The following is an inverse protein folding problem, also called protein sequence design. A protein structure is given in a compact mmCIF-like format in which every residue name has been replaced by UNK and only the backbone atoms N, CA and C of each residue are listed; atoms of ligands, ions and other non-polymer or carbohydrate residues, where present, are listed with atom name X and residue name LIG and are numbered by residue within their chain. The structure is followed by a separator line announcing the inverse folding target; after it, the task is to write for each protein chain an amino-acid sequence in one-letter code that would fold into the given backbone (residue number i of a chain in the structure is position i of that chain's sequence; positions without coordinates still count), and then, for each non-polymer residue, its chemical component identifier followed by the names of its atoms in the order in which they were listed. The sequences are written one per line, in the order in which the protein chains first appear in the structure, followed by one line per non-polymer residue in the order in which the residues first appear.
data_IF_461454008182
#
_entry.id   IF_461454008182
#
_cell.length_a   1.000
_cell.length_b   1.000
_cell.length_c   1.000
_cell.angle_alpha   90.00
_cell.angle_beta   90.00
_cell.angle_gamma   90.00
#
_symmetry.space_group_name_H-M   'P 1'
#
loop_
_entity.id
_entity.type
_entity.pdbx_description
1 polymer ?
#
# COMPACT_ATOMS: atom_id res chain seq x y z
N UNK A 1 -6.25 -18.28 4.64
CA UNK A 1 -7.37 -18.00 4.59
C UNK A 1 -7.81 -16.36 3.86
N UNK A 2 -8.22 -17.01 2.24
CA UNK A 2 -8.69 -15.44 1.73
C UNK A 2 -10.07 -14.46 1.70
N UNK A 3 -9.50 -13.75 1.34
CA UNK A 3 -10.61 -12.77 1.58
C UNK A 3 -11.23 -11.99 -0.21
N UNK A 4 -12.09 -12.16 -0.71
CA UNK A 4 -12.71 -11.53 -2.00
C UNK A 4 -12.98 -10.29 -1.59
N UNK A 5 -12.46 -9.25 -2.52
CA UNK A 5 -12.85 -7.85 -2.48
C UNK A 5 -13.12 -7.75 -3.86
N UNK A 6 -13.41 -6.25 -4.14
CA UNK A 6 -13.38 -5.33 -5.37
C UNK A 6 -13.08 -4.35 -5.77
N UNK A 7 -12.09 -3.62 -6.37
CA UNK A 7 -10.69 -3.00 -6.86
C UNK A 7 -10.85 -2.74 -8.20
N UNK A 8 -11.38 -1.68 -8.32
CA UNK A 8 -10.95 -0.86 -9.74
C UNK A 8 -11.36 -2.20 -10.69
N UNK A 9 -12.79 -2.19 -10.42
CA UNK A 9 -14.06 -3.23 -11.17
C UNK A 9 -13.80 -4.62 -11.26
N UNK A 10 -12.13 -5.04 -10.43
CA UNK A 10 -11.90 -6.03 -10.55
C UNK A 10 -12.40 -6.92 -8.97
N UNK A 11 -12.82 -8.20 -9.10
CA UNK A 11 -12.65 -9.20 -8.08
C UNK A 11 -11.47 -10.10 -8.07
N UNK A 12 -10.89 -9.44 -6.58
CA UNK A 12 -9.80 -10.26 -6.45
C UNK A 12 -9.61 -11.17 -5.09
N UNK A 13 -9.17 -12.08 -5.02
CA UNK A 13 -9.28 -12.97 -3.73
C UNK A 13 -7.62 -12.58 -3.47
N UNK A 14 -7.55 -12.03 -2.20
CA UNK A 14 -6.25 -11.94 -1.02
C UNK A 14 -6.42 -12.78 -0.34
N UNK A 15 -5.35 -13.44 0.42
CA UNK A 15 -5.27 -13.77 1.51
C UNK A 15 -4.59 -12.92 2.65
N UNK A 16 -5.11 -13.33 3.43
CA UNK A 16 -5.12 -12.35 5.05
C UNK A 16 -3.73 -12.82 5.12
N UNK A 17 -3.41 -11.87 6.10
CA UNK A 17 -1.66 -11.70 6.46
C UNK A 17 -0.96 -10.99 5.15
N UNK A 18 -1.36 -10.38 4.22
CA UNK A 18 -0.16 -10.26 3.37
C UNK A 18 -0.43 -8.79 2.62
N UNK A 19 0.93 -8.90 2.13
CA UNK A 19 1.14 -7.41 1.74
C UNK A 19 1.22 -7.41 0.03
N UNK A 20 0.91 -6.31 -0.96
CA UNK A 20 0.63 -6.69 -2.06
C UNK A 20 0.85 -4.95 -2.67
N UNK A 21 1.34 -5.23 -4.23
CA UNK A 21 1.46 -3.65 -4.77
C UNK A 21 0.67 -3.94 -5.69
N UNK A 22 -0.15 -3.24 -6.29
CA UNK A 22 -0.89 -3.20 -8.04
C UNK A 22 -0.39 -1.85 -8.34
N UNK A 23 -0.02 -3.18 -9.58
CA UNK A 23 0.63 -1.74 -10.73
C UNK A 23 -0.84 -1.38 -11.31
N UNK A 24 -0.81 0.07 -11.61
CA UNK A 24 -2.63 0.09 -11.97
C UNK A 24 -2.53 1.33 -12.97
N UNK A 25 -2.81 2.28 -13.89
CA UNK A 25 -2.97 3.43 -14.25
C UNK A 25 -4.84 3.81 -13.54
N UNK A 26 -4.70 4.40 -12.44
CA UNK A 26 -5.93 4.16 -11.92
C UNK A 26 -6.02 5.84 -12.14
N UNK A 27 -5.46 6.77 -12.97
CA UNK A 27 -6.16 7.99 -14.11
C UNK A 27 -7.35 7.28 -14.70
N UNK A 28 -7.53 6.12 -15.20
CA UNK A 28 -8.26 5.64 -16.08
C UNK A 28 -8.83 3.94 -15.40
N UNK A 29 -8.83 4.33 -14.52
CA UNK A 29 -10.20 3.85 -13.68
C UNK A 29 -11.28 4.60 -12.87
N UNK A 30 -12.86 4.19 -13.07
CA UNK A 30 -13.47 4.41 -12.50
C UNK A 30 -13.21 4.50 -11.20
N UNK A 31 -14.20 6.07 -10.72
CA UNK A 31 -14.31 6.39 -9.07
C UNK A 31 -15.10 5.73 -8.38
N UNK A 32 -15.17 4.82 -8.23
CA UNK A 32 -15.82 3.60 -7.58
C UNK A 32 -14.97 2.79 -6.72
N UNK A 33 -15.06 3.12 -5.54
CA UNK A 33 -14.13 2.30 -4.55
C UNK A 33 -15.40 1.56 -3.79
N UNK A 34 -14.97 0.56 -3.62
CA UNK A 34 -16.24 -0.54 -2.34
C UNK A 34 -16.09 0.02 -1.14
N UNK A 35 -17.34 0.04 -0.98
CA UNK A 35 -17.81 1.07 0.71
C UNK A 35 -18.46 -0.13 1.58
N UNK A 36 -17.09 -1.20 1.66
CA UNK A 36 -17.11 -1.71 2.64
C UNK A 36 -16.77 -1.34 3.66
N UNK A 37 -16.98 -1.15 4.69
CA UNK A 37 -17.15 -0.50 6.42
C UNK A 37 -15.81 -0.95 6.73
N UNK A 38 -15.29 -2.53 6.03
CA UNK A 38 -13.92 -2.96 6.60
C UNK A 38 -12.72 -2.65 6.26
N UNK A 39 -12.67 -1.95 4.83
CA UNK A 39 -11.71 -1.24 3.95
C UNK A 39 -11.02 0.16 4.39
N UNK A 40 -9.89 0.37 4.37
CA UNK A 40 -9.65 1.74 4.35
C UNK A 40 -9.06 2.27 3.16
N UNK A 41 -9.20 3.06 2.35
CA UNK A 41 -8.75 3.97 1.36
C UNK A 41 -7.99 5.21 1.74
N UNK A 42 -6.65 5.27 1.36
CA UNK A 42 -5.73 6.30 1.72
C UNK A 42 -4.81 6.71 0.47
N UNK A 43 -4.68 7.87 0.33
CA UNK A 43 -4.10 8.40 -0.23
C UNK A 43 -3.76 8.25 -1.71
N UNK A 44 -5.07 7.44 -2.12
CA UNK A 44 -5.41 7.49 -4.00
C UNK A 44 -6.00 8.67 -4.34
N UNK A 45 -5.96 9.26 -5.73
CA UNK A 45 -6.98 10.13 -6.48
C UNK A 45 -8.13 10.33 -6.13
N UNK A 46 -8.82 9.11 -5.77
CA UNK A 46 -10.12 9.03 -5.87
C UNK A 46 -10.92 10.01 -4.31
N UNK A 47 -12.05 10.66 -5.03
CA UNK A 47 -12.76 11.21 -3.73
C UNK A 47 -13.46 10.80 -2.43
N UNK A 48 -13.55 9.11 -2.42
CA UNK A 48 -14.20 8.53 -1.32
C UNK A 48 -12.40 7.96 -0.71
N UNK A 49 -11.27 8.66 -0.83
CA UNK A 49 -10.29 8.23 -0.77
C UNK A 49 -9.50 9.39 0.44
N UNK A 50 -8.87 9.00 1.65
CA UNK A 50 -8.72 10.11 2.64
C UNK A 50 -7.19 10.67 2.28
N UNK A 51 -7.29 12.03 2.21
CA UNK A 51 -6.13 12.05 2.34
C UNK A 51 -5.03 12.47 3.46
N UNK A 52 -3.50 12.46 2.48
CA UNK A 52 -2.86 12.04 4.34
C UNK A 52 -2.75 13.32 5.08
N UNK A 53 -2.77 14.55 4.53
CA UNK A 53 -3.01 16.16 4.70
C UNK A 53 -4.49 16.30 5.80
N UNK A 54 -5.03 16.04 5.17
CA UNK A 54 -6.73 15.91 5.90
C UNK A 54 -6.82 15.07 6.76
N UNK A 55 -6.02 13.60 6.66
CA UNK A 55 -6.51 12.93 8.00
C UNK A 55 -5.05 13.50 9.42
N UNK A 56 -4.21 13.99 8.87
CA UNK A 56 -3.35 14.56 10.23
C UNK A 56 -3.64 15.98 10.73
N UNK A 57 -4.34 16.94 9.84
CA UNK A 57 -4.86 17.98 10.27
C UNK A 57 -6.29 17.95 11.43
N UNK A 58 -6.25 17.27 11.78
CA UNK A 58 -7.55 16.14 12.68
C UNK A 58 -7.11 15.82 14.00
N UNK A 59 -5.79 15.05 13.67
CA UNK A 59 -5.14 14.34 14.54
C UNK A 59 -4.35 14.98 15.55
N UNK A 60 -4.02 13.82 16.86
CA UNK A 60 -2.80 14.31 17.64
C UNK A 60 -1.45 13.58 16.77
N UNK A 61 -0.45 14.24 16.19
CA UNK A 61 0.77 14.02 15.40
C UNK A 61 1.67 14.35 16.76
N UNK A 62 1.76 14.03 18.03
CA UNK A 62 2.35 14.12 18.88
C UNK A 62 3.66 13.31 18.90
N UNK A 63 4.90 13.29 18.75
CA UNK A 63 6.30 13.03 18.43
C UNK A 63 6.49 11.41 19.37
N UNK A 64 5.35 11.71 20.75
CA UNK A 64 5.12 10.85 21.80
C UNK A 64 4.16 9.70 21.30
N UNK A 65 3.18 10.14 20.64
CA UNK A 65 2.48 9.02 20.20
C UNK A 65 2.73 8.45 19.35
N UNK A 66 3.34 8.92 17.98
CA UNK A 66 3.84 8.02 16.77
C UNK A 66 5.08 7.31 17.50
N UNK A 67 6.41 7.76 18.54
CA UNK A 67 6.98 6.67 19.38
C UNK A 67 6.17 5.20 19.82
N UNK A 68 5.10 5.87 20.87
CA UNK A 68 4.31 4.44 21.18
C UNK A 68 3.76 3.67 20.57
N UNK A 69 3.12 4.01 18.77
CA UNK A 69 2.95 3.34 17.96
C UNK A 69 3.96 2.37 17.18
N UNK A 70 4.85 3.19 16.92
CA UNK A 70 6.33 2.41 16.58
C UNK A 70 6.75 1.63 17.62
N UNK A 71 6.57 1.66 18.86
CA UNK A 71 7.12 0.64 19.80
C UNK A 71 6.13 -0.69 19.80
N UNK A 72 4.41 -0.50 19.82
CA UNK A 72 3.67 -1.10 19.88
C UNK A 72 4.07 -1.98 18.95
N UNK A 73 4.03 -1.36 17.47
CA UNK A 73 4.78 -2.83 16.39
C UNK A 73 5.31 -2.77 15.79
N UNK A 74 6.52 -2.76 16.91
CA UNK A 74 8.11 -3.28 16.69
C UNK A 74 8.32 -2.41 15.10
N UNK A 75 8.36 -1.29 14.84
CA UNK A 75 8.49 -0.77 13.43
C UNK A 75 10.12 -0.27 13.90
N UNK A 76 10.85 -0.45 12.61
CA UNK A 76 12.23 -0.30 12.91
C UNK A 76 12.98 0.59 12.09
N UNK A 77 12.42 0.68 10.61
CA UNK A 77 13.18 1.92 9.87
C UNK A 77 12.32 2.97 10.15
N UNK A 78 11.36 3.20 10.81
CA UNK A 78 10.70 4.59 10.82
C UNK A 78 11.32 5.46 11.94
N UNK A 79 11.28 6.44 11.47
CA UNK A 79 12.03 7.77 12.74
C UNK A 79 10.84 8.41 12.86
N UNK A 80 10.44 9.18 14.23
CA UNK A 80 9.46 9.70 14.80
C UNK A 80 10.13 10.91 14.12
N UNK A 81 11.21 11.52 14.59
CA UNK A 81 11.20 12.89 14.34
C UNK A 81 11.17 13.60 13.42
N UNK A 82 10.94 12.62 11.96
CA UNK A 82 10.20 13.00 10.62
C UNK A 82 9.10 13.02 10.42
N UNK A 83 7.80 12.98 11.31
CA UNK A 83 6.27 12.96 10.81
C UNK A 83 5.84 14.10 10.33
N UNK A 84 6.85 15.04 9.99
CA UNK A 84 6.33 16.13 8.29
C UNK A 84 6.09 15.59 7.66
N UNK A 85 6.90 14.46 7.32
CA UNK A 85 7.32 14.24 5.91
C UNK A 85 6.17 13.38 5.75
N UNK A 86 5.37 13.25 4.11
CA UNK A 86 4.25 12.44 3.81
C UNK A 86 4.47 10.59 4.01
N UNK A 87 5.74 10.71 3.94
CA UNK A 87 6.54 9.13 4.38
C UNK A 87 5.51 8.43 5.74
N UNK A 88 5.97 9.30 6.36
CA UNK A 88 5.73 9.20 8.37
C UNK A 88 4.54 9.28 8.44
N UNK A 89 3.98 10.22 8.24
CA UNK A 89 2.91 10.87 8.22
C UNK A 89 1.53 9.46 7.52
N UNK A 90 1.93 9.07 6.27
CA UNK A 90 1.30 7.63 5.76
C UNK A 90 1.28 6.51 7.16
N UNK A 91 2.73 6.09 7.14
CA UNK A 91 2.96 5.03 8.49
C UNK A 91 2.02 5.63 9.81
N UNK A 92 1.87 6.32 10.20
CA UNK A 92 1.18 6.68 11.12
C UNK A 92 -0.25 6.49 10.72
N UNK A 93 -0.51 6.92 10.36
CA UNK A 93 -2.01 7.05 9.60
C UNK A 93 -2.51 5.34 9.82
N UNK A 94 -1.41 4.62 8.82
CA UNK A 94 -1.80 2.93 8.60
C UNK A 94 -1.85 1.87 9.92
N UNK A 95 -1.14 2.71 11.07
CA UNK A 95 -0.31 1.80 12.23
C UNK A 95 -1.98 2.04 13.16
N UNK A 96 -2.14 3.75 13.09
CA UNK A 96 -3.00 4.51 13.86
C UNK A 96 -4.69 3.62 13.71
N UNK A 97 -4.82 3.21 12.18
CA UNK A 97 -6.36 2.65 11.81
C UNK A 97 -6.48 1.11 12.41
N UNK A 98 -4.92 0.28 12.43
CA UNK A 98 -4.94 -1.11 11.77
C UNK A 98 -6.09 -1.81 12.65
N UNK A 99 -6.26 -1.43 13.69
CA UNK A 99 -7.48 -2.36 14.73
C UNK A 99 -8.73 -2.15 13.99
N UNK A 100 -8.53 -0.58 13.58
CA UNK A 100 -10.39 -0.67 13.03
C UNK A 100 -10.72 -1.16 11.81
N UNK A 101 -9.70 -1.44 10.78
CA UNK A 101 -9.46 -1.59 9.44
C UNK A 101 -9.31 -3.55 9.06
N UNK A 102 -9.62 -3.87 8.09
CA UNK A 102 -8.95 -5.15 8.10
C UNK A 102 -8.03 -5.20 6.74
N UNK A 103 -8.36 -4.20 6.17
CA UNK A 103 -7.64 -4.45 4.31
C UNK A 103 -7.45 -2.37 4.11
N UNK A 104 -6.39 -2.02 3.77
CA UNK A 104 -5.85 -1.31 3.47
C UNK A 104 -5.19 -0.95 2.27
N UNK A 105 -5.72 0.24 1.28
CA UNK A 105 -5.76 0.55 0.06
C UNK A 105 -4.98 1.97 0.12
N UNK A 106 -3.65 1.61 -0.68
CA UNK A 106 -2.53 2.44 -0.21
C UNK A 106 -2.09 3.03 -1.34
N UNK A 107 -2.65 4.72 -1.76
CA UNK A 107 -2.12 4.90 -2.80
C UNK A 107 -0.40 5.52 -2.75
N UNK A 108 0.72 5.26 -3.63
CA UNK A 108 1.84 5.86 -3.30
C UNK A 108 2.03 6.98 -3.88
N UNK A 109 1.10 7.91 -4.24
CA UNK A 109 1.21 8.89 -4.87
C UNK A 109 2.39 10.15 -4.08
N UNK A 110 3.45 10.75 -4.55
CA UNK A 110 4.05 11.95 -3.68
C UNK A 110 5.23 10.98 -2.91
N UNK A 111 4.94 10.04 -2.54
CA UNK A 111 6.13 8.91 -1.76
C UNK A 111 7.22 8.39 -2.79
N UNK A 112 8.35 8.54 -2.18
CA UNK A 112 9.23 8.38 -3.36
C UNK A 112 9.78 6.48 -2.89
N UNK A 113 10.44 6.15 -3.88
CA UNK A 113 10.39 4.77 -3.86
C UNK A 113 11.09 4.11 -3.13
N UNK A 114 12.45 4.74 -2.66
CA UNK A 114 12.83 4.19 -1.44
C UNK A 114 12.25 3.94 -0.08
N UNK A 115 11.25 5.33 0.03
CA UNK A 115 10.13 5.02 1.23
C UNK A 115 9.19 3.77 0.74
N UNK A 116 8.78 3.61 -0.12
CA UNK A 116 7.99 2.38 -0.54
C UNK A 116 8.43 1.19 0.31
N UNK A 117 9.46 0.90 -0.48
CA UNK A 117 10.64 -0.50 -0.05
C UNK A 117 10.52 -0.31 1.35
N UNK A 118 10.87 0.64 2.15
CA UNK A 118 10.51 0.98 3.46
C UNK A 118 9.12 0.14 4.26
N UNK A 119 8.54 0.95 3.88
CA UNK A 119 6.96 0.79 4.78
C UNK A 119 6.81 -0.39 3.82
N UNK A 120 6.81 -1.34 2.74
CA UNK A 120 6.38 -2.68 2.53
C UNK A 120 7.33 -3.40 3.74
N UNK A 121 8.84 -2.78 3.68
CA UNK A 121 9.25 -4.42 4.92
C UNK A 121 8.61 -4.44 6.36
N UNK A 122 8.07 -3.15 6.81
CA UNK A 122 7.48 -2.52 7.93
C UNK A 122 6.58 -3.60 7.84
N UNK A 123 5.25 -3.78 7.06
CA UNK A 123 3.76 -4.08 6.60
C UNK A 123 4.35 -5.37 6.63
N UNK A 124 4.75 -6.10 6.57
CA UNK A 124 4.77 -7.60 5.73
C UNK A 124 4.69 -8.10 7.24
N UNK A 125 5.48 -8.17 8.34
CA UNK A 125 5.35 -8.58 9.59
C UNK A 125 3.81 -8.41 10.30
N UNK A 126 3.51 -6.93 10.26
CA UNK A 126 2.43 -6.82 10.84
C UNK A 126 1.21 -7.04 9.63
N UNK A 127 1.32 -7.73 9.09
CA UNK A 127 0.00 -8.16 7.83
C UNK A 127 -0.22 -9.52 8.65
N UNK A 128 0.79 -10.20 8.77
CA UNK A 128 0.80 -11.61 9.20
C UNK A 128 0.10 -11.81 10.77
N UNK A 129 0.80 -11.02 11.68
CA UNK A 129 0.64 -11.06 13.09
C UNK A 129 -0.74 -10.42 13.10
N UNK A 130 -1.15 -9.62 12.45
CA UNK A 130 -2.99 -8.96 12.88
C UNK A 130 -3.90 -9.50 11.84
N UNK A 131 -3.15 -10.36 10.94
CA UNK A 131 -4.40 -11.06 9.98
C UNK A 131 -4.36 -9.78 9.50
N UNK A 132 -4.32 -8.66 8.79
CA UNK A 132 -4.13 -7.45 7.69
C UNK A 132 -4.21 -7.82 6.67
N UNK A 133 -4.77 -7.33 5.02
CA UNK A 133 -4.31 -7.20 4.22
C UNK A 133 -4.09 -5.87 3.69
N UNK A 134 -2.58 -5.40 3.36
CA UNK A 134 -2.31 -4.37 2.75
C UNK A 134 -2.31 -4.26 0.86
N UNK A 135 -2.54 -3.39 0.39
CA UNK A 135 -2.65 -3.15 -0.85
C UNK A 135 -1.94 -1.58 -1.34
N UNK A 136 -0.90 -1.93 -1.74
CA UNK A 136 0.16 -0.52 -2.48
C UNK A 136 -0.32 -0.34 -3.54
N UNK A 137 -1.16 0.79 -4.41
CA UNK A 137 -1.85 1.04 -5.62
C UNK A 137 -0.56 2.16 -5.92
N UNK A 138 0.13 1.38 -7.16
CA UNK A 138 1.43 2.31 -7.73
C UNK A 138 0.81 2.39 -9.16
N UNK A 139 1.36 4.23 -9.08
CA UNK A 139 0.34 4.69 -10.49
C UNK A 139 1.57 4.36 -11.62
N UNK A 140 1.02 3.67 -12.58
CA UNK A 140 1.45 3.25 -13.90
C UNK A 140 1.23 4.24 -15.05
N UNK A 141 2.19 4.73 -16.14
CA UNK A 141 1.77 5.21 -17.68
C UNK A 141 0.77 4.38 -18.21
N UNK A 142 1.20 2.90 -17.85
CA UNK A 142 0.09 2.41 -19.31
C UNK A 142 -0.94 1.53 -18.40
N UNK A 143 -2.07 1.11 -18.56
CA UNK A 143 -3.11 -0.11 -18.36
C UNK A 143 -2.24 -1.61 -17.60
N UNK A 144 -1.59 -1.41 -16.69
CA UNK A 144 -0.89 -2.78 -16.76
C UNK A 144 -1.86 -3.57 -15.79
N UNK A 145 -2.50 -3.08 -14.64
CA UNK A 145 -3.61 -4.14 -13.86
C UNK A 145 -2.89 -5.10 -13.57
N UNK A 146 -1.41 -5.13 -12.90
CA UNK A 146 -0.72 -6.30 -12.52
C UNK A 146 -1.21 -6.11 -11.04
N UNK A 147 -1.14 -7.35 -10.21
CA UNK A 147 -1.15 -7.81 -8.51
C UNK A 147 -0.04 -8.60 -8.23
N UNK A 148 0.71 -8.23 -7.35
CA UNK A 148 1.58 -8.83 -6.91
C UNK A 148 1.90 -9.15 -5.63
N UNK A 149 1.72 -10.33 -4.60
CA UNK A 149 2.19 -10.79 -3.68
C UNK A 149 3.39 -10.20 -3.10
N UNK A 150 3.66 -9.20 -2.45
CA UNK A 150 5.28 -9.57 -1.20
C UNK A 150 5.36 -10.50 -0.91
N UNK A 151 6.57 -10.71 -1.04
CA UNK A 151 7.43 -11.47 0.02
C UNK A 151 9.01 -10.81 -0.12
N UNK A 152 9.82 -11.55 0.90
CA UNK A 152 11.13 -11.10 1.46
C UNK A 152 11.99 -10.80 0.06
N UNK A 153 11.95 -11.89 -0.64
CA UNK A 153 12.55 -12.21 -2.20
C UNK A 153 12.52 -11.16 -2.90
N UNK A 154 11.26 -10.63 -3.14
CA UNK A 154 11.18 -9.13 -3.85
C UNK A 154 11.56 -8.21 -3.19
N UNK A 155 11.61 -8.03 -2.04
CA UNK A 155 12.32 -7.02 -1.28
C UNK A 155 13.42 -6.58 -1.06
N UNK A 156 14.01 -7.80 -0.87
CA UNK A 156 15.87 -8.30 -1.48
C UNK A 156 16.06 -7.76 -2.69
N UNK A 157 15.71 -8.01 -3.62
CA UNK A 157 15.86 -7.29 -5.22
C UNK A 157 14.87 -6.25 -5.34
N UNK A 158 14.53 -5.26 -4.10
CA UNK A 158 12.75 -4.72 -4.98
C UNK A 158 13.66 -3.42 -6.06
N UNK A 159 14.46 -3.31 -6.29
CA UNK A 159 15.25 -2.49 -6.95
C UNK A 159 14.43 -2.75 -8.60
N UNK A 160 15.35 -4.46 -8.97
CA UNK A 160 15.03 -5.03 -10.17
C UNK A 160 13.57 -5.41 -9.97
N UNK A 161 12.87 -6.12 -9.36
CA UNK A 161 11.32 -6.50 -9.06
C UNK A 161 10.66 -5.21 -9.69
N UNK A 162 10.43 -4.15 -8.76
CA UNK A 162 9.37 -3.20 -8.60
C UNK A 162 10.20 -2.53 -10.21
N UNK A 163 11.06 -1.77 -10.45
CA UNK A 163 11.30 -0.87 -11.86
C UNK A 163 11.47 -1.63 -12.68
N UNK A 164 11.53 -3.23 -12.87
CA UNK A 164 10.85 -4.25 -14.30
C UNK A 164 9.93 -3.91 -14.48
N UNK A 165 8.80 -3.62 -13.44
CA UNK A 165 7.17 -3.83 -13.45
C UNK A 165 7.25 -2.08 -13.91
N UNK A 166 7.77 -1.37 -13.81
CA UNK A 166 7.62 -0.17 -14.18
C UNK A 166 8.24 -0.17 -15.79
N UNK A 167 9.27 -0.28 -15.83
CA UNK A 167 9.97 -0.52 -17.34
C UNK A 167 9.54 -1.59 -18.48
N UNK A 168 8.92 -3.17 -18.00
CA UNK A 168 8.70 -3.86 -18.82
C UNK A 168 7.57 -3.84 -19.74
N UNK A 169 7.86 -2.42 -20.76
CA UNK A 169 7.22 -2.50 -21.49
C UNK A 169 7.78 -1.57 -23.29
N UNK A 170 9.32 -1.94 -23.08
CA UNK A 170 9.67 -1.90 -24.49
C UNK A 170 10.39 -3.49 -24.29
N UNK A 171 10.59 -3.96 -25.24
CA UNK A 171 11.16 -5.17 -26.24
C UNK A 171 11.26 -6.82 -25.73
N UNK A 172 10.68 -7.11 -24.75
CA UNK A 172 10.88 -8.55 -24.15
C UNK A 172 9.32 -9.45 -23.54
N UNK A 173 8.15 -8.76 -24.24
CA UNK A 173 7.27 -9.66 -23.40
C UNK A 173 6.93 -10.67 -23.83
N UNK A 174 7.52 -11.77 -22.48
CA UNK A 174 6.84 -13.26 -22.79
C UNK A 174 5.20 -13.36 -23.17
N UNK A 175 4.72 -13.64 -24.11
CA UNK A 175 3.79 -14.02 -25.10
C UNK A 175 3.25 -15.12 -24.15
N UNK A 176 2.80 -15.38 -23.15
CA UNK A 176 2.17 -16.50 -22.25
C UNK A 176 1.09 -16.72 -23.77
N UNK A 177 1.67 -17.89 -24.51
CA UNK A 177 0.29 -18.67 -25.30
C UNK A 177 -0.37 -19.16 -24.73
N UNK A 178 -1.97 -18.79 -24.68
CA UNK A 178 -2.57 -19.90 -24.55
C UNK A 178 -2.87 -20.84 -25.82
N UNK A 179 -3.03 -21.84 -25.55
CA UNK A 179 -3.81 -23.03 -26.62
C UNK A 179 -4.87 -22.82 -26.95
#
# INVERSE_FOLDING_TARGET
MYKQITIFNKNIDLEIGSVYVIFNNYLSQEDNLNKSKKIFYINLPFHDSIKVSQYVDSKDLSINNYENLIKKYNLKFIKPQEIIDVFNQLVYIIINEIENYDIFIIGTVGIAFESIKLILKELIDIAKIKDKIFIFVQNESKNIDILEKVDMLKLDNFDTWYVNKLRNNDDNAFIYKQR
#
